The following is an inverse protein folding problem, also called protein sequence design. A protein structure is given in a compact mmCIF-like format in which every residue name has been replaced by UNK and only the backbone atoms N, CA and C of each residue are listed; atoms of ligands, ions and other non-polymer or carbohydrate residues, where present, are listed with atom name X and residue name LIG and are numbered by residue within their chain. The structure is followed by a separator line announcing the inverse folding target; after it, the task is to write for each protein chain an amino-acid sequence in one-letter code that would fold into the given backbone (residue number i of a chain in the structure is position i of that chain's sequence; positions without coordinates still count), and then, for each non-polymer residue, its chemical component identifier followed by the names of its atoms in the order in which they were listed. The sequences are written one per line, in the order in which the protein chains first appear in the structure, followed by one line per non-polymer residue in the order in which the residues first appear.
data_IF_198890194201
#
_entry.id   IF_198890194201
#
_cell.length_a   1.000
_cell.length_b   1.000
_cell.length_c   1.000
_cell.angle_alpha   90.00
_cell.angle_beta   90.00
_cell.angle_gamma   90.00
#
_symmetry.space_group_name_H-M   'P 1'
#
loop_
_entity.id
_entity.type
_entity.pdbx_description
1 polymer ?
#
# COMPACT_ATOMS: atom_id res chain seq x y z
N UNK A 1 -19.73 -16.80 -25.91
CA UNK A 1 -20.32 -16.19 -25.24
C UNK A 1 -19.57 -17.14 -23.72
N UNK A 2 -19.17 -16.53 -22.56
CA UNK A 2 -18.88 -17.49 -21.91
C UNK A 2 -19.22 -16.67 -20.12
N UNK A 3 -19.86 -16.92 -19.74
CA UNK A 3 -20.16 -16.41 -18.82
C UNK A 3 -19.72 -17.90 -17.43
N UNK A 4 -19.31 -16.19 -16.72
CA UNK A 4 -18.99 -16.37 -15.30
C UNK A 4 -19.39 -15.47 -14.46
N UNK A 5 -19.17 -16.22 -12.99
CA UNK A 5 -19.61 -15.05 -11.69
C UNK A 5 -18.61 -14.71 -10.66
N UNK A 6 -18.60 -13.17 -10.03
CA UNK A 6 -17.63 -12.68 -9.60
C UNK A 6 -18.99 -11.87 -8.42
N UNK A 7 -17.79 -12.18 -7.08
CA UNK A 7 -18.79 -10.93 -5.94
C UNK A 7 -18.04 -9.31 -5.84
N UNK A 8 -18.93 -8.23 -6.75
CA UNK A 8 -18.50 -7.16 -6.60
C UNK A 8 -18.98 -6.40 -5.17
N UNK A 9 -18.23 -5.05 -4.68
CA UNK A 9 -18.04 -4.63 -4.12
C UNK A 9 -18.49 -3.15 -4.34
N UNK A 10 -19.63 -2.40 -3.49
CA UNK A 10 -19.44 -0.78 -3.75
C UNK A 10 -19.14 0.08 -2.00
N UNK A 11 -18.40 0.79 -2.46
CA UNK A 11 -18.40 1.52 -1.50
C UNK A 11 -18.90 3.25 -1.71
N UNK A 12 -20.03 3.52 -0.58
CA UNK A 12 -20.96 4.55 -0.72
C UNK A 12 -19.94 5.97 -0.32
N UNK A 13 -19.62 6.66 -1.14
CA UNK A 13 -18.44 7.90 -0.71
C UNK A 13 -19.06 8.68 0.30
N UNK A 14 -20.25 9.21 -0.26
CA UNK A 14 -21.09 9.96 0.43
C UNK A 14 -21.51 9.84 2.05
N UNK A 15 -21.70 8.36 2.49
CA UNK A 15 -21.90 7.87 3.89
C UNK A 15 -20.06 7.45 4.29
N UNK A 16 -19.20 8.13 3.62
CA UNK A 16 -17.75 7.32 4.03
C UNK A 16 -17.53 8.55 5.64
N UNK A 17 -16.72 8.34 6.60
CA UNK A 17 -17.02 8.81 7.36
C UNK A 17 -15.30 8.83 7.93
N UNK A 18 -14.51 8.67 7.39
CA UNK A 18 -13.02 8.42 7.76
C UNK A 18 -12.21 7.35 8.44
N UNK A 19 -13.25 6.80 9.09
CA UNK A 19 -12.85 6.41 10.62
C UNK A 19 -11.91 5.38 10.73
N UNK A 20 -11.46 5.11 9.38
CA UNK A 20 -10.13 3.53 9.32
C UNK A 20 -11.11 2.14 10.14
N UNK A 21 -12.14 2.02 10.72
CA UNK A 21 -12.34 1.03 11.24
C UNK A 21 -11.84 -0.17 10.59
N UNK A 22 -12.54 -0.71 8.92
CA UNK A 22 -11.81 -1.32 8.32
C UNK A 22 -10.61 -1.93 7.87
N UNK A 23 -9.84 -0.67 8.15
CA UNK A 23 -8.57 -0.82 8.45
C UNK A 23 -7.36 -1.47 8.80
N UNK A 24 -8.09 -1.05 10.47
CA UNK A 24 -7.58 -2.26 11.77
C UNK A 24 -8.10 -3.30 11.79
N UNK A 25 -9.37 -3.48 11.38
CA UNK A 25 -9.86 -4.90 11.34
C UNK A 25 -9.35 -5.77 10.23
N UNK A 26 -8.64 -5.39 9.51
CA UNK A 26 -8.07 -6.02 8.15
C UNK A 26 -6.21 -5.91 8.52
N UNK A 27 -6.05 -5.18 9.50
CA UNK A 27 -4.55 -5.27 10.07
C UNK A 27 -4.34 -6.44 11.10
N UNK A 28 -5.66 -6.44 12.23
CA UNK A 28 -5.70 -7.19 13.13
C UNK A 28 -5.52 -8.90 12.41
N UNK A 29 -6.72 -9.11 11.82
CA UNK A 29 -6.12 -10.28 10.90
C UNK A 29 -5.54 -10.71 10.03
N UNK A 30 -4.77 -10.05 9.66
CA UNK A 30 -4.12 -10.30 8.40
C UNK A 30 -2.62 -10.19 8.30
N UNK A 31 -2.50 -8.97 8.89
CA UNK A 31 -1.33 -7.73 8.61
C UNK A 31 -0.53 -7.47 10.04
N UNK A 32 -0.29 -8.08 11.28
CA UNK A 32 0.31 -8.13 12.29
C UNK A 32 1.69 -8.50 12.36
N UNK A 33 1.90 -9.38 11.39
CA UNK A 33 3.08 -10.03 11.70
C UNK A 33 4.32 -9.34 11.12
N UNK A 34 5.51 -10.03 11.39
CA UNK A 34 6.53 -9.13 10.88
C UNK A 34 6.94 -9.52 9.98
N UNK A 35 7.60 -8.04 8.71
CA UNK A 35 7.32 -7.97 7.37
C UNK A 35 6.17 -7.46 6.87
N UNK A 36 5.29 -7.42 8.01
CA UNK A 36 4.17 -6.81 6.72
C UNK A 36 3.23 -5.70 7.77
N UNK A 37 3.90 -5.12 9.03
CA UNK A 37 3.51 -4.57 9.93
C UNK A 37 3.12 -2.84 9.16
N UNK A 38 4.24 -2.78 8.43
CA UNK A 38 3.84 -1.35 7.03
C UNK A 38 2.64 -1.65 6.47
N UNK A 39 2.47 -2.56 5.89
CA UNK A 39 1.43 -3.36 5.34
C UNK A 39 0.02 -3.17 5.01
N UNK A 40 -1.03 -2.33 4.43
CA UNK A 40 -2.36 -2.14 4.78
C UNK A 40 -3.08 -2.07 3.76
N UNK A 41 -3.45 -3.54 4.09
CA UNK A 41 -3.83 -4.39 2.55
C UNK A 41 -5.35 -3.41 2.78
N UNK A 42 -5.94 -3.13 3.32
CA UNK A 42 -7.67 -1.68 3.28
C UNK A 42 -6.59 -0.63 3.59
N UNK A 43 -6.33 0.20 3.29
CA UNK A 43 -6.30 1.85 4.04
C UNK A 43 -7.34 2.47 3.39
N UNK A 44 -7.45 3.70 4.02
CA UNK A 44 -8.21 4.94 3.89
C UNK A 44 -7.75 6.35 3.41
N UNK A 45 -7.71 7.34 2.42
CA UNK A 45 -6.67 8.21 2.32
C UNK A 45 -7.91 9.65 2.18
N UNK A 46 -7.50 10.21 2.63
CA UNK A 46 -7.93 11.70 3.13
C UNK A 46 -7.57 12.18 1.52
N UNK A 47 -8.80 13.01 0.44
CA UNK A 47 -8.43 13.82 -0.51
C UNK A 47 -8.82 15.06 -0.34
N UNK A 48 -7.97 15.93 -0.99
CA UNK A 48 -6.69 16.03 -1.90
C UNK A 48 -5.61 15.62 -0.61
N UNK A 49 -4.87 14.70 -1.29
CA UNK A 49 -3.66 14.22 -0.73
C UNK A 49 -2.30 13.08 -1.41
N UNK A 50 -1.66 12.75 -0.98
CA UNK A 50 -0.42 12.19 -1.50
C UNK A 50 -0.54 10.33 -1.43
N UNK A 51 -1.34 10.21 -0.36
CA UNK A 51 -2.02 8.17 -0.86
C UNK A 51 -1.28 7.73 -0.16
N UNK A 52 -1.37 6.12 0.18
CA UNK A 52 -0.35 5.12 0.52
C UNK A 52 -0.19 3.91 -0.72
N UNK A 53 1.19 3.73 -1.13
CA UNK A 53 2.22 4.33 -0.71
C UNK A 53 2.23 5.96 -1.81
N UNK A 54 3.19 6.73 -1.08
CA UNK A 54 3.01 8.27 -1.82
C UNK A 54 2.99 8.16 -3.06
N UNK A 55 1.82 8.96 -4.00
CA UNK A 55 1.73 9.42 -5.21
C UNK A 55 1.86 8.20 -5.75
N UNK A 56 0.85 6.97 -5.23
CA UNK A 56 0.58 5.26 -6.53
C UNK A 56 -0.38 6.10 -7.70
N UNK A 57 -0.91 7.23 -7.46
CA UNK A 57 -2.11 7.34 -8.89
C UNK A 57 -1.01 8.14 -9.95
N UNK A 58 0.19 8.22 -9.91
CA UNK A 58 0.85 8.63 -10.40
C UNK A 58 1.85 7.30 -11.11
N UNK A 59 1.27 7.11 -12.67
CA UNK A 59 1.24 5.98 -14.00
C UNK A 59 2.43 6.19 -14.26
N UNK A 60 2.71 7.91 -14.55
CA UNK A 60 4.47 8.00 -15.16
C UNK A 60 5.27 7.68 -14.02
N UNK A 61 5.08 7.73 -12.77
CA UNK A 61 6.31 7.30 -11.63
C UNK A 61 6.07 5.58 -11.55
N UNK A 62 5.04 5.05 -11.42
CA UNK A 62 4.75 3.40 -11.10
C UNK A 62 4.76 2.63 -12.10
N UNK A 63 4.71 3.08 -13.00
CA UNK A 63 4.30 2.09 -14.15
C UNK A 63 3.47 1.40 -13.96
N UNK A 64 2.45 1.03 -13.35
CA UNK A 64 1.31 0.53 -13.00
C UNK A 64 0.24 0.42 -14.42
N UNK A 65 -0.55 -0.87 -14.39
CA UNK A 65 -1.44 -1.13 -15.13
C UNK A 65 -1.20 -1.50 -16.97
N UNK A 66 -1.87 -1.22 -17.48
CA UNK A 66 -1.97 -1.21 -18.86
C UNK A 66 -1.61 -0.23 -19.85
N UNK A 67 -1.12 -0.75 -21.36
CA UNK A 67 -0.80 0.78 -21.92
C UNK A 67 -2.08 0.57 -23.54
N UNK A 68 -2.59 0.92 -24.13
CA UNK A 68 -3.15 0.49 -25.71
C UNK A 68 -1.61 0.75 -26.63
N UNK A 69 -1.49 -0.11 -27.67
CA UNK A 69 -0.68 0.19 -28.75
C UNK A 69 -1.12 0.73 -29.39
N UNK A 70 -0.61 1.94 -30.85
CA UNK A 70 -1.35 1.79 -31.55
C UNK A 70 -1.92 1.03 -32.50
N UNK A 71 -1.48 -0.26 -32.81
CA UNK A 71 -2.07 -1.38 -33.28
C UNK A 71 -2.95 -1.43 -32.85
N UNK A 72 -3.49 -1.46 -31.08
CA UNK A 72 -4.57 -1.42 -30.76
C UNK A 72 -4.74 -2.64 -29.98
N UNK A 73 -3.30 -3.25 -29.36
CA UNK A 73 -3.02 -4.22 -28.66
C UNK A 73 -2.88 -4.16 -27.45
N UNK A 74 -3.15 -4.78 -26.29
CA UNK A 74 -2.52 -3.93 -24.75
C UNK A 74 -1.43 -4.63 -24.32
N UNK A 75 -0.69 -4.17 -23.26
CA UNK A 75 0.59 -4.12 -23.08
C UNK A 75 0.79 -3.72 -21.33
N UNK A 76 1.44 -4.52 -20.65
CA UNK A 76 1.66 -3.77 -19.62
C UNK A 76 2.40 -2.38 -19.56
N UNK A 77 2.36 -1.77 -18.27
CA UNK A 77 3.24 -0.15 -18.65
C UNK A 77 4.37 -0.48 -18.21
N UNK A 78 4.79 -1.43 -17.48
CA UNK A 78 5.84 -2.38 -17.29
C UNK A 78 7.34 -2.63 -17.90
N UNK A 79 5.87 -2.81 -19.53
CA UNK A 79 6.99 -3.45 -20.62
C UNK A 79 6.31 -4.54 -20.98
N UNK A 80 6.87 -4.84 -22.37
CA UNK A 80 6.65 -6.10 -23.18
C UNK A 80 7.60 -7.44 -22.37
N UNK A 81 7.17 -8.67 -22.40
CA UNK A 81 7.28 -9.90 -21.95
C UNK A 81 9.03 -9.86 -21.80
N UNK A 82 10.09 -9.66 -22.47
CA UNK A 82 11.30 -9.59 -22.30
C UNK A 82 11.78 -8.57 -21.51
N UNK A 83 11.11 -7.19 -21.88
CA UNK A 83 11.18 -5.99 -21.14
C UNK A 83 11.06 -6.37 -19.82
N UNK A 84 10.09 -7.04 -19.23
CA UNK A 84 9.90 -7.23 -17.84
C UNK A 84 11.12 -8.39 -17.64
N UNK A 85 11.27 -9.14 -18.31
CA UNK A 85 12.59 -10.10 -17.66
C UNK A 85 13.73 -9.45 -17.38
N UNK A 86 14.31 -8.92 -18.33
CA UNK A 86 15.13 -7.67 -17.91
C UNK A 86 15.29 -7.17 -16.58
N UNK A 87 14.52 -6.85 -15.53
CA UNK A 87 14.14 -6.29 -14.85
C UNK A 87 13.68 -6.83 -13.62
N UNK A 88 14.15 -8.43 -13.85
CA UNK A 88 13.90 -9.02 -12.79
C UNK A 88 14.61 -8.79 -11.44
N UNK A 89 16.31 -8.84 -11.60
CA UNK A 89 17.18 -8.83 -10.72
C UNK A 89 16.88 -7.58 -9.48
N UNK A 90 16.32 -5.99 -10.57
CA UNK A 90 16.27 -5.24 -9.64
C UNK A 90 15.92 -4.34 -10.14
N UNK A 91 13.72 -4.36 -10.07
CA UNK A 91 12.85 -4.05 -10.62
C UNK A 91 13.31 -2.17 -10.29
N UNK A 92 13.30 -1.51 -11.41
CA UNK A 92 14.07 0.02 -11.12
C UNK A 92 12.29 0.75 -10.49
N UNK A 93 11.32 0.38 -11.02
CA UNK A 93 9.85 0.58 -10.70
C UNK A 93 9.14 0.27 -9.48
N UNK A 94 9.90 -0.66 -8.73
CA UNK A 94 9.05 -0.73 -7.42
C UNK A 94 9.17 0.59 -6.46
N UNK A 95 8.42 0.71 -5.46
CA UNK A 95 8.10 1.17 -4.45
C UNK A 95 9.08 0.97 -3.19
N UNK A 96 9.71 2.09 -2.91
CA UNK A 96 10.55 1.52 -1.43
C UNK A 96 10.15 1.40 -0.20
N UNK A 97 10.33 0.85 0.76
CA UNK A 97 9.86 1.16 2.12
C UNK A 97 9.19 2.65 2.61
N UNK A 98 10.23 3.64 2.20
CA UNK A 98 10.43 4.72 2.15
C UNK A 98 8.81 5.39 1.48
N UNK A 99 8.75 5.27 0.29
CA UNK A 99 7.68 5.28 -0.53
C UNK A 99 5.89 5.02 0.68
N UNK A 100 6.27 4.04 1.53
CA UNK A 100 5.43 3.60 2.71
C UNK A 100 5.35 4.45 3.78
N UNK A 101 5.80 4.00 4.70
CA UNK A 101 6.75 4.44 6.06
C UNK A 101 7.81 3.36 6.60
N UNK A 102 8.58 3.77 6.73
CA UNK A 102 8.97 2.66 8.19
C UNK A 102 8.16 2.46 9.67
N UNK A 103 8.43 1.37 9.72
CA UNK A 103 7.70 0.85 11.15
C UNK A 103 7.81 1.37 12.15
N UNK A 104 7.54 2.21 13.11
CA UNK A 104 7.96 2.08 14.20
C UNK A 104 6.88 1.13 15.77
N UNK A 105 7.27 1.18 16.66
CA UNK A 105 7.54 1.17 18.18
C UNK A 105 7.60 1.72 19.11
N UNK A 106 7.38 1.43 20.81
CA UNK A 106 7.55 2.38 21.73
C UNK A 106 8.38 1.17 22.51
N UNK A 107 9.80 1.83 23.19
CA UNK A 107 9.47 1.16 24.49
C UNK A 107 9.36 1.80 25.55
N UNK A 108 7.81 1.07 25.82
CA UNK A 108 6.88 1.03 26.84
C UNK A 108 7.73 0.77 28.01
N UNK A 109 8.46 0.01 28.38
CA UNK A 109 9.32 -0.33 29.09
C UNK A 109 9.86 0.45 29.98
N UNK A 110 10.38 1.85 29.51
CA UNK A 110 10.76 2.67 29.82
C UNK A 110 9.83 3.34 31.01
N UNK A 111 8.82 3.19 30.85
CA UNK A 111 7.92 3.99 31.62
C UNK A 111 7.23 3.55 32.96
N UNK A 112 8.12 1.87 32.93
CA UNK A 112 7.47 1.05 34.08
C UNK A 112 8.89 1.10 35.00
N UNK A 113 9.94 0.96 34.46
CA UNK A 113 11.32 0.53 35.22
C UNK A 113 12.22 1.62 35.13
N UNK A 114 11.62 2.82 35.02
CA UNK A 114 12.72 4.44 35.11
C UNK A 114 13.12 3.94 36.72
N UNK A 115 14.33 4.63 36.26
CA UNK A 115 14.89 4.92 38.06
C UNK A 115 14.82 6.20 38.39
N UNK A 116 14.44 5.46 40.16
CA UNK A 116 14.45 7.08 40.77
C UNK A 116 15.22 7.84 40.60
N UNK A 117 14.78 8.87 40.10
CA UNK A 117 15.17 10.29 40.31
C UNK A 117 15.33 11.13 41.69
N UNK A 118 17.07 10.95 42.22
CA UNK A 118 16.76 12.27 43.54
C UNK A 118 16.94 13.31 43.07
N UNK A 119 15.83 14.14 43.20
CA UNK A 119 15.34 15.34 43.45
C UNK A 119 15.85 16.02 44.85
N UNK A 120 16.60 16.94 44.44
CA UNK A 120 17.11 17.64 45.77
C UNK A 120 16.17 18.47 46.43
#
# INVERSE_FOLDING_TARGET
MKIRSQVGMVLNLDKCIGCHTCSVTCKNVWTSREGMEYAWFNNVESKPGVGYPHAWEDQQKWKGGWIRKINGKLEPRMGSRIGLLSKIFANPDVPALDDYYEPFDFDYQHLHNAPHTFTP
#
